data_IF_323078562676
#
_entry.id   IF_323078562676
#
_cell.length_a   1.000
_cell.length_b   1.000
_cell.length_c   1.000
_cell.angle_alpha   90.00
_cell.angle_beta   90.00
_cell.angle_gamma   90.00
#
_symmetry.space_group_name_H-M   'P 1'
#
loop_
_entity.id
_entity.type
_entity.pdbx_description
1 polymer ?
#
# COMPACT_ATOMS: atom_id res chain seq x y z
N UNK A 1 12.09 6.42 54.46
CA UNK A 1 13.00 4.74 54.28
C UNK A 1 14.07 4.76 53.07
N UNK A 2 15.21 4.90 53.71
CA UNK A 2 16.31 4.32 52.28
C UNK A 2 16.47 3.62 52.33
N UNK A 3 16.50 2.82 50.72
CA UNK A 3 17.67 1.36 50.04
C UNK A 3 18.40 2.13 48.92
N UNK A 4 19.69 2.69 49.63
CA UNK A 4 20.88 2.13 48.41
C UNK A 4 21.12 0.81 48.29
N UNK A 5 21.53 0.69 46.87
CA UNK A 5 22.01 0.11 46.28
C UNK A 5 23.40 0.23 45.12
N UNK A 6 24.21 0.10 45.54
CA UNK A 6 25.86 0.91 44.58
C UNK A 6 26.52 -0.98 44.73
N UNK A 7 27.74 -0.39 43.56
CA UNK A 7 28.65 -1.01 42.86
C UNK A 7 28.10 -2.69 42.40
N UNK A 8 29.05 -3.02 41.50
CA UNK A 8 30.27 -2.66 40.75
C UNK A 8 31.10 -3.66 39.57
N UNK A 9 30.90 -4.10 38.57
CA UNK A 9 32.53 -4.27 37.89
C UNK A 9 31.64 -4.12 36.70
N UNK A 10 33.15 -4.15 35.68
CA UNK A 10 32.75 -4.64 34.27
C UNK A 10 33.95 -5.73 33.76
N UNK A 11 34.83 -5.44 32.61
CA UNK A 11 34.39 -5.14 31.38
C UNK A 11 35.15 -6.45 29.83
N UNK A 12 34.49 -6.62 28.79
CA UNK A 12 35.47 -7.44 27.83
C UNK A 12 34.75 -7.43 26.63
N UNK A 13 35.83 -6.35 25.62
CA UNK A 13 35.93 -6.35 24.24
C UNK A 13 36.41 -7.86 23.84
N UNK A 14 35.75 -7.20 22.56
CA UNK A 14 36.69 -7.95 21.60
C UNK A 14 36.67 -6.89 20.40
N UNK A 15 37.65 -6.17 20.18
CA UNK A 15 38.57 -5.14 18.95
C UNK A 15 38.36 -6.41 17.23
N UNK A 16 38.36 -6.12 16.21
CA UNK A 16 37.57 -6.74 14.88
C UNK A 16 38.76 -7.45 14.12
N UNK A 17 38.03 -7.72 13.12
CA UNK A 17 38.97 -8.44 12.06
C UNK A 17 38.16 -7.63 10.54
N UNK A 18 39.40 -7.29 10.03
CA UNK A 18 39.12 -6.70 8.36
C UNK A 18 38.86 -7.52 7.47
N UNK A 19 38.28 -6.98 6.20
CA UNK A 19 38.38 -7.98 5.18
C UNK A 19 37.37 -7.36 4.11
N UNK A 20 38.05 -7.02 3.45
CA UNK A 20 37.57 -6.51 1.81
C UNK A 20 36.96 -5.88 1.38
N UNK A 21 37.29 -4.87 0.20
CA UNK A 21 36.11 -4.41 -0.85
C UNK A 21 35.97 -5.07 -2.03
N UNK A 22 34.61 -5.33 -2.54
CA UNK A 22 34.47 -5.43 -3.92
C UNK A 22 32.94 -4.33 -4.29
N UNK A 23 33.62 -3.60 -5.44
CA UNK A 23 32.59 -2.60 -5.87
C UNK A 23 31.40 -3.46 -6.73
N UNK A 24 30.20 -2.77 -6.77
CA UNK A 24 29.53 -3.02 -8.36
C UNK A 24 28.19 -3.21 -7.70
N UNK A 25 27.32 -1.92 -7.14
CA UNK A 25 25.67 -1.96 -7.02
C UNK A 25 24.84 -0.96 -7.96
N UNK A 26 24.66 -1.57 -8.96
CA UNK A 26 23.59 -1.02 -9.64
C UNK A 26 22.34 -0.48 -8.78
N UNK A 27 22.37 0.93 -8.69
CA UNK A 27 21.34 1.63 -7.88
C UNK A 27 19.78 0.88 -8.31
N UNK A 28 19.24 -0.40 -7.48
CA UNK A 28 17.19 -0.03 -7.84
C UNK A 28 16.94 0.41 -6.99
N UNK A 29 15.84 1.25 -7.41
CA UNK A 29 14.69 2.40 -5.97
C UNK A 29 14.35 0.99 -5.51
N UNK A 30 14.30 0.44 -3.76
CA UNK A 30 13.64 0.18 -3.22
C UNK A 30 12.54 1.01 -2.88
N UNK A 31 11.40 0.51 -3.85
CA UNK A 31 9.91 0.70 -2.93
C UNK A 31 9.63 -0.05 -1.31
N UNK A 32 9.58 1.16 -0.87
CA UNK A 32 8.76 1.15 0.56
C UNK A 32 7.92 0.53 0.64
N UNK A 33 7.18 -0.53 0.10
CA UNK A 33 5.69 -0.98 1.14
C UNK A 33 5.68 -1.17 1.69
N UNK A 34 5.36 -0.19 2.87
CA UNK A 34 4.62 -0.99 4.16
C UNK A 34 3.64 -1.77 4.01
N UNK A 35 4.09 -2.82 4.48
CA UNK A 35 3.44 -4.27 5.01
C UNK A 35 2.30 -4.31 5.99
N UNK A 36 1.26 -3.30 6.03
CA UNK A 36 0.83 -2.99 6.99
C UNK A 36 -0.34 -3.97 7.78
N UNK A 37 -0.58 -4.50 6.83
CA UNK A 37 -1.44 -5.72 6.66
C UNK A 37 -1.22 -6.77 7.85
N UNK A 38 0.10 -7.31 8.10
CA UNK A 38 0.80 -7.93 8.88
C UNK A 38 0.75 -7.33 10.67
N UNK A 39 1.10 -6.60 10.31
CA UNK A 39 1.36 -5.10 11.90
C UNK A 39 0.13 -5.02 12.30
N UNK A 40 -1.22 -5.12 11.52
CA UNK A 40 -2.84 -4.97 11.70
C UNK A 40 -3.33 -6.17 12.53
N UNK A 41 -2.62 -6.89 11.69
CA UNK A 41 -3.31 -8.15 11.79
C UNK A 41 -3.01 -9.33 13.82
N UNK A 42 -1.67 -8.47 13.73
CA UNK A 42 -0.82 -8.88 14.86
C UNK A 42 -1.40 -7.98 16.16
N UNK A 43 -1.74 -6.63 15.86
CA UNK A 43 -1.74 -5.63 17.13
C UNK A 43 -3.31 -5.83 17.22
N UNK A 44 -4.33 -6.56 16.79
CA UNK A 44 -5.79 -6.85 17.07
C UNK A 44 -5.90 -8.19 18.82
N UNK A 45 -4.71 -8.60 18.70
CA UNK A 45 -4.67 -9.66 19.58
C UNK A 45 -4.00 -9.27 21.08
N UNK A 46 -3.51 -7.84 21.10
CA UNK A 46 -2.86 -7.10 21.84
C UNK A 46 -2.87 -5.85 22.19
N UNK A 47 -4.10 -5.59 23.52
CA UNK A 47 -4.27 -4.21 23.44
C UNK A 47 -3.69 -3.07 24.07
N UNK A 48 -2.46 -3.56 23.26
CA UNK A 48 -1.90 -1.79 23.66
C UNK A 48 -1.25 -1.19 22.33
N UNK A 49 -2.21 0.44 22.56
CA UNK A 49 -2.20 1.24 21.88
C UNK A 49 -1.25 2.05 22.55
N UNK A 50 0.11 2.87 22.20
CA UNK A 50 0.79 3.85 22.64
C UNK A 50 0.62 4.64 21.35
N UNK A 51 -0.49 5.78 21.58
CA UNK A 51 -0.75 6.99 20.76
C UNK A 51 0.26 8.15 21.16
N UNK A 52 1.16 8.12 19.95
CA UNK A 52 2.41 9.05 20.02
C UNK A 52 3.25 9.03 18.71
N UNK A 53 2.84 8.66 17.31
CA UNK A 53 3.30 8.75 16.15
C UNK A 53 3.19 9.85 15.26
N UNK A 54 2.95 11.02 15.39
CA UNK A 54 3.07 11.98 15.21
C UNK A 54 3.56 12.83 16.55
N UNK A 55 4.56 12.66 17.18
CA UNK A 55 5.15 13.79 18.05
C UNK A 55 5.60 15.16 17.49
N UNK A 56 4.77 16.16 17.49
CA UNK A 56 4.75 17.24 17.58
C UNK A 56 5.59 17.53 19.01
N UNK A 57 6.57 17.10 19.10
CA UNK A 57 7.42 16.70 20.08
C UNK A 57 7.24 18.07 20.82
N UNK A 58 6.55 18.51 22.27
CA UNK A 58 6.56 19.86 23.18
C UNK A 58 8.39 19.99 23.76
N UNK A 59 9.10 19.85 22.83
CA UNK A 59 10.11 19.85 23.53
C UNK A 59 10.75 20.86 24.47
N UNK A 60 10.48 20.70 25.52
CA UNK A 60 10.71 21.73 26.59
C UNK A 60 11.50 21.61 26.89
N UNK A 61 12.72 22.67 26.65
CA UNK A 61 14.09 22.84 26.86
C UNK A 61 14.54 22.87 28.30
N UNK A 62 15.16 22.23 29.06
CA UNK A 62 15.92 22.42 30.61
C UNK A 62 16.81 23.68 29.55
N UNK A 63 16.63 24.50 30.88
CA UNK A 63 17.98 25.57 30.27
C UNK A 63 19.02 25.37 30.43
N UNK A 64 19.83 24.69 29.78
CA UNK A 64 21.40 24.25 29.87
C UNK A 64 21.85 25.17 29.38
N UNK A 65 23.05 25.92 29.73
CA UNK A 65 24.38 26.79 29.19
C UNK A 65 24.79 26.16 28.08
N UNK A 66 24.73 26.53 27.13
CA UNK A 66 25.13 26.61 25.94
C UNK A 66 27.19 26.58 26.37
N UNK A 67 27.92 25.55 26.71
CA UNK A 67 29.59 25.96 26.56
C UNK A 67 29.69 26.11 25.38
N UNK A 68 30.02 27.56 24.83
CA UNK A 68 31.00 27.88 24.13
C UNK A 68 32.02 27.32 23.75
N UNK A 69 32.17 26.11 23.08
CA UNK A 69 33.57 25.22 22.61
C UNK A 69 33.91 26.06 21.47
N UNK A 70 34.90 26.88 21.82
CA UNK A 70 35.73 27.33 20.61
C UNK A 70 36.88 26.88 20.05
N UNK A 71 36.66 25.89 19.31
CA UNK A 71 37.71 25.64 18.20
C UNK A 71 37.44 24.37 17.02
N UNK A 72 37.10 24.65 16.46
CA UNK A 72 36.34 24.05 15.49
C UNK A 72 36.63 24.31 14.27
N UNK A 73 37.48 22.99 13.87
CA UNK A 73 38.04 22.86 11.96
C UNK A 73 36.31 22.82 11.55
N UNK A 74 36.64 23.56 10.06
CA UNK A 74 35.17 23.69 9.53
C UNK A 74 34.48 21.90 9.47
N UNK A 75 33.35 22.07 9.84
CA UNK A 75 32.71 20.55 9.52
C UNK A 75 32.76 20.35 8.10
N UNK A 76 32.61 18.79 7.89
CA UNK A 76 32.43 18.28 6.44
C UNK A 76 31.26 19.30 5.92
N UNK A 77 29.91 19.70 6.61
CA UNK A 77 28.77 19.87 6.51
C UNK A 77 28.80 21.90 5.84
N UNK A 78 30.16 22.66 6.20
CA UNK A 78 30.63 23.77 5.85
C UNK A 78 31.39 23.49 4.78
N UNK A 79 31.71 22.74 3.93
CA UNK A 79 32.47 22.63 2.80
C UNK A 79 31.59 21.87 2.11
N UNK A 80 30.44 21.62 2.11
CA UNK A 80 29.61 21.12 0.78
C UNK A 80 28.88 21.89 0.42
N UNK A 81 29.00 22.21 -0.99
CA UNK A 81 28.13 23.29 -1.75
C UNK A 81 26.45 23.05 -1.50
N UNK A 82 26.11 23.72 -1.50
CA UNK A 82 24.72 23.96 -1.02
C UNK A 82 23.50 23.36 -1.35
N UNK A 83 23.47 23.31 -2.73
CA UNK A 83 23.11 22.41 -3.91
C UNK A 83 23.21 20.61 -3.42
N UNK A 84 24.27 20.46 -2.69
CA UNK A 84 23.94 18.82 -2.89
C UNK A 84 23.38 18.72 -1.16
N UNK A 85 23.96 19.54 -0.42
CA UNK A 85 23.03 19.64 0.97
C UNK A 85 21.89 19.49 0.81
N UNK A 86 20.68 20.22 -0.32
CA UNK A 86 19.44 20.07 -0.99
C UNK A 86 18.97 18.82 -1.40
N UNK A 87 20.21 18.48 -1.99
CA UNK A 87 19.94 17.06 -2.11
C UNK A 87 19.49 16.00 -1.19
N UNK A 88 20.66 16.09 -0.92
CA UNK A 88 20.63 15.09 0.59
C UNK A 88 19.64 15.08 1.39
N UNK A 89 18.97 16.24 1.73
CA UNK A 89 18.52 16.55 2.89
C UNK A 89 16.82 16.21 1.97
N UNK A 90 16.67 16.88 0.81
CA UNK A 90 15.26 16.22 0.25
C UNK A 90 14.86 14.88 0.08
N UNK A 91 16.22 13.95 -0.11
CA UNK A 91 16.42 12.38 -0.51
C UNK A 91 16.14 11.63 1.36
N UNK A 92 17.00 12.21 2.34
CA UNK A 92 16.54 12.01 3.31
C UNK A 92 15.62 12.14 4.07
N UNK A 93 14.87 13.38 3.68
CA UNK A 93 13.37 13.79 4.20
C UNK A 93 12.12 13.08 3.46
N UNK A 94 12.01 11.54 3.73
CA UNK A 94 11.06 10.82 3.31
C UNK A 94 10.52 10.06 3.76
N UNK A 95 10.77 10.28 5.82
CA UNK A 95 10.32 9.89 6.64
C UNK A 95 9.21 10.43 7.55
N UNK A 96 8.10 10.75 6.94
CA UNK A 96 7.05 11.95 7.33
C UNK A 96 7.85 12.79 7.75
N UNK A 97 8.65 13.58 7.63
CA UNK A 97 8.89 14.80 8.31
C UNK A 97 9.93 14.23 9.13
N UNK A 98 10.31 13.62 10.07
CA UNK A 98 10.89 13.27 11.08
C UNK A 98 12.47 13.58 11.24
N UNK A 99 13.23 13.44 9.70
CA UNK A 99 14.48 13.54 9.33
C UNK A 99 14.28 14.98 9.30
N UNK A 100 13.76 15.72 8.47
CA UNK A 100 13.70 17.36 8.49
C UNK A 100 12.82 17.82 9.81
N UNK A 101 12.62 17.55 11.25
CA UNK A 101 12.74 17.93 12.04
C UNK A 101 13.92 17.64 12.83
N UNK A 102 14.71 16.81 12.77
CA UNK A 102 16.01 16.46 13.33
C UNK A 102 17.13 17.27 12.61
N UNK A 103 16.91 17.78 11.38
CA UNK A 103 17.75 18.30 10.54
C UNK A 103 17.72 19.89 10.82
N UNK A 104 16.81 20.27 11.07
CA UNK A 104 16.14 21.61 11.84
C UNK A 104 16.75 21.78 12.92
N UNK A 105 17.42 21.13 13.75
CA UNK A 105 18.05 21.16 15.05
C UNK A 105 19.44 21.36 14.99
N UNK A 106 19.96 20.71 13.89
CA UNK A 106 21.42 21.04 13.86
C UNK A 106 22.21 22.28 13.54
N UNK A 107 21.39 23.25 12.74
CA UNK A 107 22.07 24.71 12.45
C UNK A 107 20.99 25.81 12.03
N UNK A 108 21.34 27.04 11.77
CA UNK A 108 20.45 27.88 11.19
C UNK A 108 20.02 27.61 9.60
N UNK A 109 21.41 26.97 8.81
CA UNK A 109 21.21 26.69 8.04
C UNK A 109 20.85 25.31 7.13
N UNK A 110 20.82 24.95 7.88
CA UNK A 110 20.28 23.35 7.96
C UNK A 110 18.32 23.66 8.23
N UNK A 111 17.97 24.63 9.72
CA UNK A 111 16.65 24.79 9.32
C UNK A 111 16.24 25.44 8.38
N UNK A 112 17.15 26.30 7.52
CA UNK A 112 16.30 26.72 6.64
C UNK A 112 16.26 26.04 5.03
N UNK A 113 17.24 25.03 5.14
CA UNK A 113 17.22 23.83 3.47
C UNK A 113 16.07 23.64 3.71
N UNK A 114 15.86 22.83 5.02
CA UNK A 114 14.11 21.68 5.44
C UNK A 114 13.28 22.25 5.77
N UNK A 115 13.04 23.51 5.65
CA UNK A 115 11.51 24.11 6.19
C UNK A 115 10.63 23.71 5.26
N UNK A 116 11.35 23.82 3.84
CA UNK A 116 10.38 23.63 2.41
C UNK A 116 9.78 21.98 2.36
N UNK A 117 10.82 21.46 2.96
CA UNK A 117 10.90 19.93 2.59
C UNK A 117 9.95 18.79 4.45
N UNK A 118 9.92 19.77 5.24
CA UNK A 118 9.15 19.65 6.65
C UNK A 118 7.54 18.96 6.43
N UNK A 119 6.66 19.24 5.43
CA UNK A 119 5.58 18.44 4.69
C UNK A 119 5.40 17.65 3.95
N UNK A 120 6.73 17.64 2.91
CA UNK A 120 7.13 16.66 1.39
C UNK A 120 5.97 15.43 1.80
N UNK A 121 6.26 14.60 3.37
CA UNK A 121 5.68 13.43 3.44
C UNK A 121 4.69 13.83 4.67
N UNK A 122 3.85 13.51 4.72
CA UNK A 122 2.76 13.68 6.14
C UNK A 122 2.22 12.06 5.86
N UNK A 123 2.20 11.93 7.27
CA UNK A 123 1.50 10.78 7.91
C UNK A 123 0.04 10.87 8.64
N UNK A 124 -1.33 11.45 8.36
CA UNK A 124 -1.76 11.64 10.18
C UNK A 124 -2.97 10.31 9.83
N UNK A 125 -3.10 9.75 11.60
CA UNK A 125 -3.86 8.88 11.91
C UNK A 125 -5.30 9.08 13.08
N UNK A 126 -5.26 10.43 13.56
CA UNK A 126 -6.23 10.40 14.50
C UNK A 126 -7.15 12.08 14.16
N UNK A 127 -7.79 12.49 15.09
CA UNK A 127 -8.51 13.63 14.99
C UNK A 127 -7.70 14.86 15.25
N UNK A 128 -6.81 14.99 16.62
CA UNK A 128 -6.21 15.57 16.97
C UNK A 128 -4.45 15.78 16.13
N UNK A 129 -4.26 15.10 15.30
CA UNK A 129 -3.46 15.00 14.68
C UNK A 129 -3.71 16.16 13.03
N UNK A 130 -4.96 15.46 12.85
CA UNK A 130 -5.13 16.11 11.78
C UNK A 130 -5.60 17.94 11.89
N UNK A 131 -6.20 18.32 12.73
CA UNK A 131 -6.12 19.71 13.52
C UNK A 131 -4.92 20.30 13.34
N UNK A 132 -4.11 19.70 14.45
CA UNK A 132 -2.81 20.33 14.37
C UNK A 132 -1.82 20.16 12.97
N UNK A 133 -2.02 19.91 12.54
CA UNK A 133 -1.79 19.46 11.05
C UNK A 133 -2.36 20.70 10.36
N UNK A 134 -3.23 20.93 10.24
CA UNK A 134 -4.06 21.76 9.53
C UNK A 134 -4.03 23.26 10.02
N UNK A 135 -3.74 23.54 11.14
CA UNK A 135 -3.32 24.78 11.92
C UNK A 135 -2.20 25.49 11.70
N UNK A 136 -1.23 24.02 11.45
CA UNK A 136 0.07 24.49 11.04
C UNK A 136 0.31 24.66 10.02
N UNK A 137 0.04 23.88 9.01
CA UNK A 137 0.04 24.26 7.34
C UNK A 137 -0.76 24.97 6.55
N UNK A 138 -2.08 25.79 6.95
CA UNK A 138 -2.56 26.39 6.60
C UNK A 138 -1.65 27.76 6.59
N UNK A 139 -1.62 28.58 7.73
CA UNK A 139 -0.65 29.54 7.33
C UNK A 139 0.28 29.65 6.72
N UNK A 140 1.43 28.29 6.01
CA UNK A 140 2.22 28.36 5.58
C UNK A 140 1.72 28.29 4.33
N UNK A 141 1.01 27.39 3.73
CA UNK A 141 0.57 27.04 2.42
C UNK A 141 -0.11 28.44 1.30
N UNK A 142 -0.53 29.58 2.50
CA UNK A 142 -1.19 31.04 1.92
C UNK A 142 0.17 31.84 1.60
N UNK A 143 1.38 31.41 2.13
CA UNK A 143 2.65 32.22 1.89
C UNK A 143 3.37 31.40 0.53
N UNK A 144 2.71 32.42 -0.46
CA UNK A 144 3.50 32.13 -2.01
C UNK A 144 4.67 31.69 -1.98
N UNK A 145 5.59 32.61 -1.29
CA UNK A 145 7.00 32.18 -1.11
C UNK A 145 7.42 30.67 -0.50
N UNK A 146 6.46 29.89 0.09
CA UNK A 146 7.48 28.99 1.26
C UNK A 146 7.14 27.67 0.28
N UNK A 147 6.83 27.50 -0.76
CA UNK A 147 7.11 26.31 -1.76
C UNK A 147 6.58 24.57 -1.10
N UNK A 148 5.90 25.04 -0.17
CA UNK A 148 5.66 23.70 0.88
C UNK A 148 4.66 22.85 0.69
N UNK A 149 5.10 22.04 -0.48
CA UNK A 149 4.37 20.97 -1.24
C UNK A 149 3.94 19.49 -0.30
N UNK A 150 3.11 19.08 -0.11
CA UNK A 150 2.35 17.87 -0.06
C UNK A 150 2.50 16.83 -1.18
N UNK A 151 4.04 16.24 -1.18
CA UNK A 151 3.68 14.75 -2.63
C UNK A 151 3.22 13.73 -1.87
N UNK A 152 3.41 13.43 -0.89
CA UNK A 152 3.35 12.03 0.06
C UNK A 152 2.08 12.35 0.82
N UNK A 153 0.88 11.41 0.56
CA UNK A 153 0.29 11.62 2.06
C UNK A 153 -0.46 10.24 2.56
N UNK A 154 -0.15 9.71 3.69
CA UNK A 154 -0.80 8.67 4.23
C UNK A 154 -1.59 8.95 5.50
N UNK A 155 -2.67 8.41 5.16
CA UNK A 155 -4.26 9.27 5.86
C UNK A 155 -4.40 7.99 6.88
N UNK A 156 -5.29 7.83 7.67
CA UNK A 156 -6.26 6.97 8.68
C UNK A 156 -7.27 7.54 9.28
N UNK A 157 -8.51 7.82 8.51
CA UNK A 157 -9.72 8.45 8.76
C UNK A 157 -10.55 7.60 9.83
N UNK A 158 -10.42 7.75 10.90
CA UNK A 158 -11.35 6.73 11.54
C UNK A 158 -12.63 7.79 11.85
N UNK A 159 -14.13 7.72 12.22
CA UNK A 159 -15.42 7.98 12.32
C UNK A 159 -15.28 7.44 14.09
N UNK A 160 -14.29 8.29 14.83
CA UNK A 160 -14.53 8.44 16.76
C UNK A 160 -16.02 8.96 16.77
N UNK A 161 -16.90 8.15 17.43
CA UNK A 161 -18.14 8.06 18.34
C UNK A 161 -17.77 9.55 18.94
N UNK A 162 -18.91 10.48 18.60
CA UNK A 162 -18.97 11.65 19.17
C UNK A 162 -17.31 12.82 18.47
N UNK A 163 -16.65 12.79 17.51
CA UNK A 163 -16.26 13.35 16.93
C UNK A 163 -16.43 14.28 15.93
N UNK A 164 -17.94 14.60 15.50
CA UNK A 164 -18.63 15.46 14.10
C UNK A 164 -17.90 15.68 13.14
N UNK A 165 -16.39 16.17 13.63
CA UNK A 165 -15.61 17.00 12.92
C UNK A 165 -14.84 15.91 11.76
N UNK A 166 -14.24 15.11 11.97
CA UNK A 166 -13.16 13.97 11.36
C UNK A 166 -12.77 14.08 10.35
N UNK A 167 -14.00 13.80 9.49
CA UNK A 167 -14.62 13.72 8.06
C UNK A 167 -13.92 14.86 7.40
N UNK A 168 -14.67 16.12 7.91
CA UNK A 168 -14.00 17.30 7.17
C UNK A 168 -12.62 17.77 7.54
N UNK A 169 -11.80 17.57 8.35
CA UNK A 169 -10.88 17.75 8.59
C UNK A 169 -9.87 16.82 7.28
N UNK A 170 -10.38 15.49 7.62
CA UNK A 170 -9.14 14.70 6.50
C UNK A 170 -9.78 15.66 4.90
N UNK A 171 -10.94 15.78 4.68
CA UNK A 171 -11.29 16.11 3.19
C UNK A 171 -10.47 17.96 3.10
N UNK A 172 -10.70 18.30 4.31
CA UNK A 172 -9.65 19.35 4.09
C UNK A 172 -8.16 19.35 3.70
N UNK A 173 -7.45 18.12 4.56
CA UNK A 173 -6.16 18.13 4.26
C UNK A 173 -6.19 17.71 2.60
N UNK A 174 -6.85 16.42 2.18
CA UNK A 174 -7.18 16.05 0.75
C UNK A 174 -6.88 17.02 -0.23
N UNK A 175 -7.82 18.03 -0.04
CA UNK A 175 -7.87 19.16 -1.07
C UNK A 175 -6.56 20.37 -1.05
N UNK A 176 -6.19 20.31 0.52
CA UNK A 176 -4.58 21.05 0.62
C UNK A 176 -4.03 20.52 -0.39
N UNK A 177 -3.54 19.13 -0.29
CA UNK A 177 -2.34 18.49 -0.94
C UNK A 177 -3.02 17.90 -2.14
N UNK A 178 -4.18 18.17 -3.03
CA UNK A 178 -4.32 17.52 -3.89
C UNK A 178 -3.49 17.96 -5.27
N UNK A 179 -3.52 19.09 -5.15
CA UNK A 179 -2.76 19.75 -6.40
C UNK A 179 -1.32 19.07 -6.78
N UNK A 180 -0.51 18.87 -5.74
CA UNK A 180 0.98 18.61 -5.89
C UNK A 180 1.02 17.01 -5.08
N UNK A 181 -0.06 16.24 -4.72
CA UNK A 181 0.01 15.06 -4.22
C UNK A 181 0.80 13.78 -5.43
N UNK A 182 1.69 12.99 -4.87
CA UNK A 182 2.20 12.13 -6.07
C UNK A 182 1.40 11.05 -5.64
N UNK A 183 1.67 10.63 -4.42
CA UNK A 183 1.39 9.47 -3.78
C UNK A 183 0.24 9.47 -2.60
N UNK A 184 -0.72 8.85 -2.75
CA UNK A 184 -2.00 8.99 -1.15
C UNK A 184 -2.04 7.62 -0.96
N UNK A 185 -2.44 6.80 -0.01
CA UNK A 185 -2.38 5.97 0.84
C UNK A 185 -3.74 6.31 1.67
N UNK A 186 -4.89 5.96 1.46
CA UNK A 186 -5.77 6.21 2.64
C UNK A 186 -6.92 5.01 2.98
N UNK A 187 -6.76 4.95 4.75
CA UNK A 187 -7.29 3.91 4.87
C UNK A 187 -8.40 4.51 5.77
N UNK A 188 -9.79 4.08 5.54
CA UNK A 188 -10.79 4.78 5.94
C UNK A 188 -11.75 3.75 7.05
N UNK A 189 -11.66 3.86 8.14
CA UNK A 189 -11.75 2.96 9.70
C UNK A 189 -13.59 3.59 9.42
N UNK A 190 -14.44 2.44 9.78
CA UNK A 190 -15.72 2.99 9.85
C UNK A 190 -16.94 3.25 8.40
N UNK A 191 -17.52 2.34 8.30
CA UNK A 191 -18.08 2.29 6.69
C UNK A 191 -19.08 3.61 6.91
N UNK A 192 -19.05 4.59 7.75
CA UNK A 192 -19.95 5.57 7.67
C UNK A 192 -19.11 7.33 6.95
N UNK A 193 -17.72 6.72 6.55
CA UNK A 193 -17.02 7.77 6.04
C UNK A 193 -16.98 8.45 4.21
N UNK A 194 -18.39 8.59 4.40
CA UNK A 194 -18.76 8.20 2.81
C UNK A 194 -18.15 10.11 1.89
N UNK A 195 -18.08 11.30 2.61
CA UNK A 195 -17.55 11.97 2.50
C UNK A 195 -16.19 12.11 1.66
N UNK A 196 -15.45 11.56 2.51
CA UNK A 196 -14.07 11.08 1.99
C UNK A 196 -13.91 10.65 0.70
N UNK A 197 -14.92 9.34 0.61
CA UNK A 197 -14.68 8.30 -0.84
C UNK A 197 -15.45 9.62 -1.65
N UNK A 198 -16.59 10.38 -1.52
CA UNK A 198 -16.80 11.28 -2.41
C UNK A 198 -15.97 12.33 -3.18
N UNK A 199 -14.89 12.94 -2.11
CA UNK A 199 -13.96 13.54 -2.28
C UNK A 199 -13.00 13.27 -3.00
N UNK A 200 -12.52 12.12 -2.67
CA UNK A 200 -11.73 11.45 -3.89
C UNK A 200 -11.96 10.72 -4.91
N UNK A 201 -13.68 11.10 -5.18
CA UNK A 201 -14.00 10.90 -6.81
C UNK A 201 -14.18 12.21 -7.38
N UNK A 202 -13.91 13.46 -6.35
CA UNK A 202 -14.88 14.48 -7.04
C UNK A 202 -13.14 15.58 -7.39
N UNK A 203 -12.31 15.45 -6.85
CA UNK A 203 -11.24 16.11 -6.66
C UNK A 203 -10.38 16.17 -7.78
N UNK A 204 -9.32 16.97 -8.43
CA UNK A 204 -8.67 16.50 -8.99
C UNK A 204 -6.85 16.33 -8.57
N UNK A 205 -6.46 15.77 -9.09
CA UNK A 205 -5.00 15.20 -8.58
C UNK A 205 -4.24 15.21 -9.71
N UNK A 206 -3.35 16.26 -10.38
CA UNK A 206 -3.00 16.09 -11.41
C UNK A 206 -1.52 15.57 -11.58
N UNK A 207 -0.68 15.85 -10.31
CA UNK A 207 0.31 15.14 -10.24
C UNK A 207 0.24 13.45 -9.44
N UNK A 208 -0.99 13.15 -9.30
CA UNK A 208 -0.98 11.77 -8.12
C UNK A 208 -0.76 10.18 -9.55
N UNK A 209 0.26 9.87 -8.99
CA UNK A 209 0.77 8.46 -10.01
C UNK A 209 0.32 7.35 -9.00
N UNK A 210 0.21 7.16 -7.91
CA UNK A 210 0.17 5.98 -6.77
C UNK A 210 -1.10 6.17 -5.82
N UNK A 211 -1.98 5.64 -6.43
CA UNK A 211 -3.44 5.69 -5.30
C UNK A 211 -3.68 4.61 -4.34
N UNK A 212 -3.33 3.99 -3.07
CA UNK A 212 -3.77 2.96 -2.54
C UNK A 212 -4.98 3.56 -1.71
N UNK A 213 -6.39 2.65 -1.41
CA UNK A 213 -7.40 2.92 -0.85
C UNK A 213 -7.38 2.18 -0.26
N UNK A 214 -7.87 1.28 0.94
CA UNK A 214 -8.42 0.84 2.12
C UNK A 214 -9.92 0.66 2.63
N UNK A 215 -10.40 -0.42 2.51
CA UNK A 215 -11.78 -0.54 3.16
C UNK A 215 -11.84 -1.83 4.27
N UNK A 216 -10.97 -1.58 5.83
CA UNK A 216 -11.35 -2.53 6.65
C UNK A 216 -12.67 -2.64 7.31
N UNK A 217 -13.99 -2.29 6.85
CA UNK A 217 -15.17 -2.55 7.11
C UNK A 217 -16.32 -2.12 5.85
N UNK A 218 -17.10 -3.12 5.84
CA UNK A 218 -18.12 -2.73 5.05
C UNK A 218 -18.79 -1.49 4.80
N UNK A 219 -18.96 -0.89 3.49
CA UNK A 219 -19.59 0.58 4.21
C UNK A 219 -20.72 0.73 3.94
N UNK A 220 -21.59 1.76 4.65
CA UNK A 220 -22.80 1.83 4.66
C UNK A 220 -23.47 2.86 4.09
N UNK A 221 -22.18 3.39 2.88
CA UNK A 221 -22.89 4.09 1.25
C UNK A 221 -22.70 3.22 0.28
N UNK A 222 -23.39 3.65 -0.87
CA UNK A 222 -23.61 2.80 -2.54
C UNK A 222 -22.03 2.53 -2.43
N UNK A 223 -21.31 1.94 -2.52
CA UNK A 223 -19.95 2.28 -3.69
C UNK A 223 -20.22 2.63 -4.59
N UNK A 224 -21.89 2.84 -5.82
CA UNK A 224 -21.62 3.49 -6.94
C UNK A 224 -22.46 4.68 -6.30
N UNK A 225 -21.84 5.75 -6.70
CA UNK A 225 -23.14 7.06 -6.14
C UNK A 225 -23.67 7.36 -7.42
N UNK A 226 -24.94 7.72 -7.07
CA UNK A 226 -26.01 7.50 -8.19
C UNK A 226 -25.77 9.06 -8.72
N UNK A 227 -25.00 10.05 -8.25
CA UNK A 227 -24.67 11.77 -8.85
C UNK A 227 -23.46 11.05 -9.60
N UNK A 228 -22.64 10.25 -10.30
CA UNK A 228 -21.86 10.41 -11.09
C UNK A 228 -22.50 10.01 -12.01
N UNK A 229 -21.46 11.08 -13.42
CA UNK A 229 -21.84 11.65 -14.65
C UNK A 229 -21.28 10.28 -15.47
N UNK A 230 -22.27 9.97 -16.18
CA UNK A 230 -22.26 8.89 -17.42
C UNK A 230 -20.58 9.43 -18.15
N UNK A 231 -20.18 10.38 -17.73
CA UNK A 231 -18.92 10.21 -18.26
C UNK A 231 -17.86 11.02 -17.85
N UNK A 232 -16.81 10.49 -16.72
CA UNK A 232 -16.93 11.00 -15.56
C UNK A 232 -15.47 11.70 -16.22
N UNK A 233 -15.08 13.09 -15.66
CA UNK A 233 -13.99 13.88 -15.89
C UNK A 233 -12.70 13.25 -15.29
N UNK A 234 -11.39 13.78 -16.48
CA UNK A 234 -9.96 12.96 -16.09
C UNK A 234 -9.52 13.46 -14.91
N UNK A 235 -9.72 13.17 -13.85
CA UNK A 235 -9.61 13.98 -12.29
C UNK A 235 -7.82 13.61 -12.01
N UNK A 236 -7.22 11.83 -12.79
CA UNK A 236 -5.91 11.16 -12.09
C UNK A 236 -5.10 10.98 -13.65
N UNK A 237 -4.99 12.78 -14.38
CA UNK A 237 -4.18 12.43 -15.57
C UNK A 237 -2.64 11.61 -15.63
N UNK A 238 -2.11 11.47 -14.46
CA UNK A 238 -0.68 10.56 -14.00
C UNK A 238 -0.70 9.28 -13.50
N UNK A 239 -1.71 9.05 -12.66
CA UNK A 239 -1.94 8.00 -12.44
C UNK A 239 -1.38 6.23 -13.36
N UNK A 240 -0.75 6.07 -12.46
CA UNK A 240 -0.15 4.56 -13.03
C UNK A 240 -0.42 3.19 -12.08
N UNK A 241 -0.34 3.89 -10.55
CA UNK A 241 -0.71 2.31 -9.92
C UNK A 241 -1.74 3.06 -8.82
N UNK A 242 -2.66 2.10 -9.13
CA UNK A 242 -4.18 1.76 -8.05
C UNK A 242 -3.87 0.74 -7.22
N UNK A 243 -4.48 0.79 -6.08
CA UNK A 243 -4.48 -0.57 -5.18
C UNK A 243 -5.87 0.17 -4.40
N UNK A 244 -7.02 -0.93 -4.42
CA UNK A 244 -8.10 -1.12 -3.24
C UNK A 244 -7.86 -2.16 -2.99
N UNK A 245 -8.13 -2.55 -1.53
CA UNK A 245 -8.02 -3.08 -0.32
C UNK A 245 -9.45 -3.36 0.44
N UNK A 246 -9.72 -4.78 0.63
CA UNK A 246 -11.00 -4.73 1.48
C UNK A 246 -10.98 -6.11 2.53
N UNK A 247 -11.27 -5.39 3.94
CA UNK A 247 -11.22 -6.86 5.05
C UNK A 247 -12.67 -7.49 4.71
N UNK A 248 -13.49 -6.49 4.17
CA UNK A 248 -14.86 -7.14 5.11
C UNK A 248 -15.30 -8.42 3.72
N UNK A 249 -14.67 -8.63 2.65
CA UNK A 249 -14.32 -9.52 1.56
C UNK A 249 -15.85 -9.22 0.65
N UNK A 250 -15.65 -8.36 -0.15
CA UNK A 250 -16.58 -8.00 -1.36
C UNK A 250 -16.51 -9.49 -2.22
N UNK A 251 -18.03 -9.30 -3.11
CA UNK A 251 -17.83 -10.23 -4.28
C UNK A 251 -16.84 -10.29 -5.24
N UNK A 252 -16.06 -10.16 -6.17
CA UNK A 252 -15.22 -9.59 -6.97
C UNK A 252 -16.18 -8.70 -8.00
N UNK A 253 -16.87 -8.72 -8.25
CA UNK A 253 -17.95 -7.80 -9.13
C UNK A 253 -17.97 -6.85 -8.55
N UNK A 254 -18.19 -6.55 -7.27
CA UNK A 254 -18.64 -5.33 -6.56
C UNK A 254 -16.69 -4.33 -5.80
N UNK A 255 -15.67 -5.86 -5.91
CA UNK A 255 -14.88 -4.90 -5.68
C UNK A 255 -13.82 -4.26 -6.85
N UNK A 256 -14.09 -5.07 -7.97
CA UNK A 256 -13.78 -4.38 -9.26
C UNK A 256 -14.70 -3.09 -9.69
N UNK A 257 -15.85 -3.12 -9.47
CA UNK A 257 -16.99 -1.85 -9.91
C UNK A 257 -16.08 -0.93 -8.93
N UNK A 258 -15.90 -0.89 -7.75
CA UNK A 258 -15.00 0.38 -7.35
C UNK A 258 -14.02 0.81 -7.45
N UNK A 259 -12.93 -0.40 -7.85
CA UNK A 259 -11.50 0.18 -9.03
C UNK A 259 -12.31 0.64 -9.94
N UNK A 260 -12.87 0.55 -10.86
CA UNK A 260 -13.57 0.92 -11.98
C UNK A 260 -13.37 2.47 -11.91
N UNK A 261 -14.12 2.86 -10.72
CA UNK A 261 -14.79 4.20 -10.56
C UNK A 261 -13.38 4.96 -10.52
N UNK A 262 -12.42 4.36 -9.84
CA UNK A 262 -11.18 5.50 -9.90
C UNK A 262 -10.67 5.21 -11.22
N UNK A 263 -10.35 3.80 -12.15
CA UNK A 263 -10.28 3.67 -13.00
C UNK A 263 -10.61 4.23 -14.20
N UNK A 264 -11.54 4.91 -14.09
CA UNK A 264 -12.47 6.00 -14.88
C UNK A 264 -12.39 7.09 -14.83
N UNK A 265 -11.80 7.33 -13.87
CA UNK A 265 -11.01 9.12 -13.47
C UNK A 265 -9.83 8.77 -13.75
N UNK A 266 -8.94 7.83 -14.01
CA UNK A 266 -7.45 7.87 -14.86
C UNK A 266 -7.44 8.58 -16.11
N UNK A 267 -6.24 9.27 -16.50
CA UNK A 267 -6.18 9.38 -17.83
C UNK A 267 -5.82 7.37 -18.05
N UNK A 268 -6.45 6.91 -19.50
CA UNK A 268 -6.33 5.81 -19.82
C UNK A 268 -5.23 5.93 -20.14
N UNK A 269 -3.89 6.44 -20.82
CA UNK A 269 -3.07 6.45 -21.33
C UNK A 269 -1.85 6.16 -20.32
N UNK A 270 -1.77 6.26 -18.61
CA UNK A 270 -0.94 5.87 -17.79
C UNK A 270 -1.27 4.96 -16.50
N UNK A 271 -2.49 4.55 -16.45
CA UNK A 271 -2.73 3.23 -15.94
C UNK A 271 -2.02 1.90 -16.44
N UNK A 272 -1.16 1.27 -15.55
CA UNK A 272 -0.86 0.43 -15.82
C UNK A 272 -0.79 -1.34 -15.15
N UNK A 273 -1.05 -0.75 -13.51
CA UNK A 273 -0.82 -1.66 -12.35
C UNK A 273 -2.51 -1.17 -11.88
N UNK A 274 -3.39 -2.36 -11.53
CA UNK A 274 -4.15 -2.27 -10.71
C UNK A 274 -4.31 -3.55 -9.65
N UNK A 275 -4.25 -3.19 -8.32
CA UNK A 275 -4.49 -4.09 -7.98
C UNK A 275 -5.71 -3.98 -6.59
N UNK A 276 -6.53 -5.22 -6.31
CA UNK A 276 -7.66 -5.39 -5.83
C UNK A 276 -7.73 -6.78 -4.81
N UNK A 277 -7.10 -6.18 -3.87
CA UNK A 277 -7.38 -6.96 -2.51
C UNK A 277 -8.43 -7.56 -1.39
N UNK A 278 -8.45 -8.61 -1.22
CA UNK A 278 -9.54 -9.45 -0.10
C UNK A 278 -10.92 -9.48 -0.68
N UNK A 279 -10.75 -9.57 -2.10
CA UNK A 279 -12.36 -9.72 -3.16
C UNK A 279 -12.51 -11.17 -2.12
N UNK A 280 -13.63 -11.82 -2.58
CA UNK A 280 -14.07 -13.32 -2.48
C UNK A 280 -14.34 -13.71 -3.90
N UNK A 281 -14.29 -14.58 -4.14
CA UNK A 281 -14.78 -15.67 -5.10
C UNK A 281 -15.11 -16.96 -4.98
N UNK A 282 -16.90 -16.42 -5.39
CA UNK A 282 -18.03 -17.46 -4.73
C UNK A 282 -18.54 -18.37 -6.17
N UNK A 283 -17.51 -19.36 -6.43
CA UNK A 283 -17.98 -20.25 -7.84
C UNK A 283 -17.92 -19.73 -9.52
N UNK A 284 -19.05 -20.22 -10.12
CA UNK A 284 -18.30 -20.23 -11.94
C UNK A 284 -18.77 -18.80 -11.87
N UNK A 285 -19.76 -18.03 -11.42
CA UNK A 285 -20.16 -16.61 -11.53
C UNK A 285 -18.93 -15.67 -11.91
N UNK A 286 -17.93 -16.18 -10.25
CA UNK A 286 -16.95 -15.04 -10.44
C UNK A 286 -15.78 -15.15 -11.47
N UNK A 287 -15.52 -16.61 -11.58
CA UNK A 287 -14.60 -16.34 -13.03
C UNK A 287 -15.37 -16.33 -13.92
N UNK A 288 -16.75 -15.85 -14.71
CA UNK A 288 -17.09 -15.76 -15.93
C UNK A 288 -16.71 -13.87 -15.83
N UNK A 289 -16.84 -13.72 -14.61
CA UNK A 289 -16.39 -12.29 -14.09
C UNK A 289 -15.66 -11.61 -14.48
N UNK A 290 -14.33 -12.40 -13.50
CA UNK A 290 -13.09 -12.47 -13.96
C UNK A 290 -12.46 -12.35 -15.85
N UNK A 291 -12.95 -13.35 -16.15
CA UNK A 291 -12.66 -13.53 -17.98
C UNK A 291 -13.11 -12.19 -18.39
N UNK A 292 -14.12 -11.89 -18.13
CA UNK A 292 -14.58 -10.29 -18.69
C UNK A 292 -13.70 -9.26 -18.04
N UNK A 293 -13.69 -9.24 -16.83
CA UNK A 293 -12.93 -8.11 -16.59
C UNK A 293 -11.41 -8.00 -17.23
N UNK A 294 -10.68 -9.36 -17.71
CA UNK A 294 -9.16 -9.07 -18.27
C UNK A 294 -9.69 -9.54 -19.67
N UNK A 295 -10.84 -9.37 -20.45
CA UNK A 295 -11.40 -9.24 -21.60
C UNK A 295 -11.28 -10.32 -22.70
N UNK A 296 -11.44 -11.74 -21.60
CA UNK A 296 -11.08 -12.47 -22.32
C UNK A 296 -12.27 -13.30 -22.96
N UNK A 297 -13.58 -12.92 -22.74
CA UNK A 297 -14.86 -13.16 -23.04
C UNK A 297 -15.29 -12.44 -24.06
N UNK A 298 -15.42 -13.22 -25.45
CA UNK A 298 -15.94 -12.48 -26.48
C UNK A 298 -17.30 -11.84 -26.03
N UNK A 299 -17.26 -10.54 -26.76
CA UNK A 299 -18.25 -9.25 -26.52
C UNK A 299 -19.47 -9.58 -26.88
N UNK A 300 -19.98 -10.82 -27.71
CA UNK A 300 -20.95 -11.59 -28.39
C UNK A 300 -21.80 -12.20 -27.22
N UNK A 301 -21.02 -12.69 -26.14
CA UNK A 301 -21.52 -13.99 -25.12
C UNK A 301 -21.73 -12.99 -23.76
N UNK A 302 -21.83 -11.75 -23.61
CA UNK A 302 -22.34 -10.31 -22.63
C UNK A 302 -23.55 -10.67 -22.00
N UNK A 303 -24.09 -11.80 -21.83
CA UNK A 303 -25.82 -12.18 -21.42
C UNK A 303 -25.79 -10.72 -20.23
N UNK A 304 -26.54 -9.83 -20.44
CA UNK A 304 -27.09 -9.22 -19.91
C UNK A 304 -27.11 -8.73 -18.37
N UNK A 305 -26.03 -9.84 -17.38
CA UNK A 305 -26.05 -9.58 -16.10
C UNK A 305 -25.09 -8.76 -16.05
N UNK A 306 -24.99 -7.92 -15.41
CA UNK A 306 -24.25 -6.67 -14.84
C UNK A 306 -23.10 -5.96 -15.95
N UNK A 307 -23.51 -5.15 -16.18
CA UNK A 307 -22.65 -4.29 -16.73
C UNK A 307 -20.79 -3.84 -16.07
N UNK A 308 -20.41 -5.11 -16.07
CA UNK A 308 -18.76 -5.36 -15.62
C UNK A 308 -17.92 -4.21 -16.81
N UNK A 309 -17.48 -3.23 -16.55
CA UNK A 309 -16.59 -2.99 -17.24
C UNK A 309 -15.22 -3.66 -17.17
N UNK A 310 -14.75 -3.90 -18.49
CA UNK A 310 -13.63 -4.54 -18.75
C UNK A 310 -12.33 -3.89 -18.32
N UNK A 311 -11.11 -4.01 -17.99
CA UNK A 311 -10.17 -3.51 -17.96
C UNK A 311 -9.72 -2.46 -19.50
N UNK A 312 -9.18 -1.18 -18.86
CA UNK A 312 -8.57 -0.66 -19.59
C UNK A 312 -7.30 -1.04 -20.55
N UNK A 313 -7.16 -0.74 -21.89
CA UNK A 313 -5.98 -1.77 -22.50
C UNK A 313 -4.24 -1.43 -22.37
N UNK A 314 -4.56 -0.61 -21.47
CA UNK A 314 -3.16 0.29 -21.18
C UNK A 314 -2.57 -0.70 -19.82
N UNK A 315 -3.63 -1.02 -19.17
CA UNK A 315 -3.69 -2.31 -17.85
C UNK A 315 -2.69 -3.41 -18.26
N UNK A 316 -1.28 -3.20 -17.68
CA UNK A 316 -0.75 -4.56 -18.25
C UNK A 316 -0.33 -5.17 -17.09
N UNK A 317 -0.66 -5.34 -15.79
CA UNK A 317 -0.95 -5.97 -14.73
C UNK A 317 -2.06 -5.71 -13.86
N UNK A 318 -3.29 -6.54 -13.69
CA UNK A 318 -4.14 -6.72 -12.90
C UNK A 318 -3.24 -7.79 -11.60
N UNK A 319 -3.86 -7.34 -10.48
CA UNK A 319 -3.50 -8.24 -9.39
C UNK A 319 -4.61 -8.47 -8.08
N UNK A 320 -4.94 -9.91 -8.42
CA UNK A 320 -5.98 -10.27 -7.69
C UNK A 320 -5.79 -10.96 -6.22
N UNK A 321 -5.79 -10.58 -5.18
CA UNK A 321 -5.60 -11.14 -3.80
C UNK A 321 -7.00 -11.40 -3.75
N UNK A 322 -7.18 -12.80 -3.24
CA UNK A 322 -8.06 -13.07 -2.62
C UNK A 322 -8.36 -13.48 -1.32
N UNK A 323 -9.08 -13.88 -0.55
CA UNK A 323 -9.00 -13.87 0.80
C UNK A 323 -9.43 -15.51 1.46
N UNK A 324 -8.09 -16.15 1.48
CA UNK A 324 -7.77 -17.57 1.48
C UNK A 324 -8.51 -18.25 2.44
N UNK A 325 -8.74 -17.56 3.32
CA UNK A 325 -9.85 -18.08 4.95
C UNK A 325 -10.74 -18.54 4.48
N UNK A 326 -11.71 -17.56 4.10
CA UNK A 326 -12.89 -17.94 3.09
C UNK A 326 -12.83 -19.17 2.21
N UNK A 327 -11.29 -19.53 1.59
CA UNK A 327 -11.67 -20.79 0.69
C UNK A 327 -11.91 -21.77 1.48
N UNK A 328 -10.72 -21.72 2.12
CA UNK A 328 -10.40 -22.83 3.05
C UNK A 328 -11.61 -23.24 3.70
N UNK A 329 -12.57 -23.00 4.06
CA UNK A 329 -13.41 -22.81 5.11
C UNK A 329 -14.57 -23.78 3.80
N UNK A 330 -14.89 -22.89 3.01
CA UNK A 330 -15.65 -23.94 1.64
C UNK A 330 -15.17 -24.63 0.96
N UNK A 331 -13.95 -24.86 0.95
CA UNK A 331 -13.45 -26.17 0.86
C UNK A 331 -12.96 -27.62 1.31
N UNK A 332 -13.07 -27.01 2.40
CA UNK A 332 -13.28 -28.09 3.69
C UNK A 332 -14.80 -28.84 3.73
N UNK A 333 -15.78 -27.58 3.65
CA UNK A 333 -17.41 -27.64 3.45
C UNK A 333 -17.95 -29.07 2.54
N UNK A 334 -17.33 -28.70 1.83
CA UNK A 334 -17.30 -29.16 0.16
C UNK A 334 -17.15 -30.37 0.22
N UNK A 335 -16.68 -31.33 0.48
CA UNK A 335 -15.87 -32.25 0.35
C UNK A 335 -15.15 -33.10 -0.66
N UNK A 336 -14.92 -32.06 -1.70
CA UNK A 336 -14.82 -32.43 -2.71
C UNK A 336 -14.17 -31.44 -3.74
N UNK A 337 -13.19 -31.69 -4.70
CA UNK A 337 -12.20 -31.01 -4.94
C UNK A 337 -11.34 -29.76 -4.25
N UNK A 338 -9.99 -29.79 -4.15
CA UNK A 338 -9.27 -30.10 -5.17
C UNK A 338 -8.90 -28.53 -6.30
N UNK A 339 -9.05 -27.08 -5.39
CA UNK A 339 -8.37 -26.13 -6.24
C UNK A 339 -7.58 -25.68 -5.03
N UNK A 340 -5.87 -26.08 -5.54
CA UNK A 340 -4.95 -25.50 -4.91
C UNK A 340 -5.02 -24.09 -5.06
N UNK A 341 -5.31 -23.32 -4.52
CA UNK A 341 -5.48 -21.61 -4.19
C UNK A 341 -3.72 -21.94 -3.17
N UNK A 342 -2.77 -21.75 -4.28
CA UNK A 342 -1.20 -21.57 -3.42
C UNK A 342 -1.30 -19.92 -2.86
N UNK A 343 -1.56 -19.80 -1.24
CA UNK A 343 -1.32 -18.31 -1.16
C UNK A 343 0.32 -18.58 -1.08
N UNK A 344 0.58 -17.63 -1.99
CA UNK A 344 2.26 -17.37 -1.99
C UNK A 344 2.46 -17.25 -0.60
N UNK A 345 3.43 -17.72 0.40
CA UNK A 345 4.24 -17.51 1.26
C UNK A 345 5.63 -17.56 0.72
N UNK A 346 6.70 -16.47 0.62
CA UNK A 346 7.73 -16.37 0.32
C UNK A 346 8.88 -17.15 0.11
N UNK A 347 8.70 -18.21 -0.58
CA UNK A 347 10.57 -19.27 -0.60
C UNK A 347 10.41 -20.79 -0.82
N UNK A 348 9.37 -20.43 -1.26
CA UNK A 348 9.32 -22.22 -1.68
C UNK A 348 9.22 -22.62 -3.64
N UNK A 349 10.45 -23.07 -4.23
CA UNK A 349 10.13 -23.52 -5.66
C UNK A 349 8.88 -24.55 -6.08
N UNK A 350 8.25 -23.89 -6.70
CA UNK A 350 6.87 -24.03 -7.86
C UNK A 350 7.37 -26.16 -7.65
N UNK A 351 8.73 -26.63 -8.17
CA UNK A 351 8.85 -28.22 -8.42
C UNK A 351 8.69 -28.44 -7.15
N UNK A 352 9.34 -28.35 -5.37
CA UNK A 352 8.78 -28.48 -4.36
C UNK A 352 7.78 -28.75 -4.22
N UNK A 353 6.70 -27.80 -4.08
CA UNK A 353 5.72 -27.83 -3.69
C UNK A 353 4.60 -28.51 -4.82
N UNK A 354 4.98 -28.81 -5.77
CA UNK A 354 4.20 -29.97 -6.72
C UNK A 354 4.33 -31.23 -6.60
N UNK A 355 6.04 -31.63 -5.71
CA UNK A 355 6.31 -32.58 -5.47
C UNK A 355 5.68 -33.09 -3.98
N UNK A 356 5.68 -32.36 -3.03
CA UNK A 356 4.76 -32.58 -1.43
C UNK A 356 3.29 -32.80 -2.38
N UNK A 357 2.68 -32.11 -3.01
CA UNK A 357 1.18 -32.22 -3.59
C UNK A 357 1.24 -33.13 -3.76
N UNK A 358 1.57 -34.23 -4.77
CA UNK A 358 2.10 -35.71 -5.42
C UNK A 358 2.01 -36.49 -4.36
N UNK A 359 2.28 -36.31 -3.72
CA UNK A 359 3.27 -37.32 -2.54
C UNK A 359 2.01 -37.24 -1.71
N UNK A 360 1.25 -36.39 -1.27
CA UNK A 360 -0.12 -36.03 -0.63
C UNK A 360 -1.22 -37.01 -0.98
N UNK A 361 -1.17 -37.34 -2.30
CA UNK A 361 -2.23 -37.66 -3.26
C UNK A 361 -2.48 -38.98 -3.40
N UNK A 362 -0.89 -39.82 -3.76
CA UNK A 362 -0.68 -40.88 -3.60
C UNK A 362 -0.95 -41.74 -2.85
N UNK A 363 -0.96 -41.46 -1.75
CA UNK A 363 -1.17 -42.10 -0.11
C UNK A 363 -2.26 -42.02 0.21
N UNK A 364 -3.55 -41.61 -0.23
CA UNK A 364 -5.04 -41.25 -0.24
C UNK A 364 -5.43 -42.27 -1.15
N UNK A 365 -5.01 -42.71 -2.37
CA UNK A 365 -5.57 -43.90 -3.23
C UNK A 365 -5.37 -45.13 -3.31
N UNK A 366 -5.44 -45.73 -2.32
CA UNK A 366 -5.46 -47.38 -2.48
C UNK A 366 -6.99 -48.22 -2.99
N UNK A 367 -8.36 -46.90 -2.94
CA UNK A 367 -9.74 -47.97 -3.10
C UNK A 367 -10.02 -47.07 -4.25
N UNK A 368 -10.14 -46.46 -5.33
CA UNK A 368 -10.54 -46.16 -6.34
C UNK A 368 -9.72 -46.15 -7.40
N UNK A 369 -9.54 -46.74 -8.55
CA UNK A 369 -8.53 -47.23 -10.05
C UNK A 369 -9.40 -46.44 -10.79
N UNK A 370 -10.03 -46.70 -11.13
CA UNK A 370 -11.22 -46.09 -12.28
C UNK A 370 -11.33 -44.97 -12.25
N UNK A 371 -11.83 -44.09 -10.97
CA UNK A 371 -12.02 -42.59 -10.38
C UNK A 371 -10.48 -42.12 -10.52
N UNK A 372 -9.71 -42.74 -10.55
CA UNK A 372 -7.89 -42.29 -10.31
C UNK A 372 -7.87 -41.79 -11.77
N UNK A 373 -7.95 -42.77 -13.06
CA UNK A 373 -7.09 -42.37 -14.15
C UNK A 373 -7.69 -41.26 -15.27
N UNK A 374 -9.28 -41.30 -15.04
CA UNK A 374 -10.23 -40.40 -15.54
C UNK A 374 -9.64 -38.59 -14.81
N UNK A 375 -9.31 -39.03 -13.60
CA UNK A 375 -8.94 -37.70 -12.66
C UNK A 375 -7.39 -37.19 -12.68
N UNK A 376 -6.58 -38.36 -13.34
CA UNK A 376 -5.20 -38.10 -13.84
C UNK A 376 -5.36 -37.85 -15.31
N UNK A 377 -6.40 -37.98 -16.11
CA UNK A 377 -6.00 -37.39 -17.63
C UNK A 377 -6.63 -36.03 -17.68
N UNK A 378 -7.44 -35.40 -16.50
CA UNK A 378 -8.05 -34.29 -16.58
C UNK A 378 -6.85 -33.56 -15.97
N UNK A 379 -5.65 -33.75 -14.68
CA UNK A 379 -5.05 -33.22 -13.96
C UNK A 379 -3.77 -33.07 -15.52
N UNK A 380 -3.58 -34.10 -16.28
CA UNK A 380 -2.68 -34.12 -17.01
C UNK A 380 -3.10 -32.45 -17.82
N UNK A 381 -4.16 -32.96 -18.47
CA UNK A 381 -4.71 -31.73 -19.66
C UNK A 381 -4.35 -30.46 -18.82
N UNK A 382 -4.42 -30.05 -18.03
CA UNK A 382 -4.85 -29.07 -17.24
C UNK A 382 -3.06 -28.45 -16.73
N UNK A 383 -2.37 -29.96 -16.07
CA UNK A 383 -1.12 -29.60 -16.02
C UNK A 383 -0.11 -29.57 -17.81
N UNK A 384 -0.82 -29.83 -18.36
CA UNK A 384 -0.67 -29.46 -20.23
C UNK A 384 -0.29 -27.91 -20.17
N UNK A 385 -1.53 -27.51 -19.58
CA UNK A 385 -2.16 -26.05 -19.94
C UNK A 385 -1.31 -25.46 -19.09
N UNK A 386 -1.00 -25.38 -18.09
CA UNK A 386 0.23 -24.95 -17.32
C UNK A 386 1.60 -24.91 -17.60
N UNK A 387 2.00 -26.31 -18.09
CA UNK A 387 3.40 -26.38 -18.43
C UNK A 387 3.47 -25.45 -19.83
N UNK A 388 2.50 -25.47 -20.52
CA UNK A 388 2.85 -24.59 -21.67
C UNK A 388 2.93 -23.41 -21.67
N UNK A 389 2.44 -22.67 -20.30
CA UNK A 389 2.51 -21.39 -20.20
C UNK A 389 3.75 -20.86 -19.30
N UNK A 390 4.02 -22.19 -18.49
CA UNK A 390 5.35 -22.42 -18.29
C UNK A 390 6.90 -22.41 -18.98
N UNK A 391 6.63 -22.68 -20.18
CA UNK A 391 7.83 -22.84 -21.22
C UNK A 391 7.45 -21.53 -22.28
N UNK A 392 6.29 -21.31 -22.35
CA UNK A 392 6.44 -19.74 -22.36
C UNK A 392 7.33 -18.51 -21.61
N UNK A 393 6.85 -19.01 -20.39
CA UNK A 393 7.71 -18.01 -19.24
C UNK A 393 9.21 -18.37 -19.38
N UNK A 394 9.89 -19.35 -20.15
CA UNK A 394 11.30 -19.92 -20.47
C UNK A 394 11.83 -18.72 -21.30
N UNK A 395 10.57 -18.32 -22.11
CA UNK A 395 11.19 -16.86 -23.25
C UNK A 395 10.75 -15.32 -22.41
N UNK A 396 10.02 -15.77 -21.37
CA UNK A 396 9.82 -14.30 -20.30
C UNK A 396 9.11 -13.96 -19.72
N UNK A 397 9.11 -14.36 -18.38
CA UNK A 397 7.89 -14.17 -17.17
C UNK A 397 6.40 -14.52 -16.87
N UNK A 398 5.96 -15.03 -16.21
CA UNK A 398 4.60 -15.17 -15.39
C UNK A 398 4.52 -15.64 -13.93
N UNK A 399 3.89 -15.21 -12.80
CA UNK A 399 3.05 -15.72 -11.71
C UNK A 399 1.68 -15.21 -11.62
N UNK A 400 0.55 -15.77 -11.79
CA UNK A 400 -0.85 -15.67 -11.92
C UNK A 400 -1.47 -14.09 -11.95
N UNK A 401 -0.45 -13.51 -13.44
CA UNK A 401 -0.97 -12.33 -14.40
C UNK A 401 -1.46 -12.72 -14.96
N UNK A 402 -2.72 -11.96 -16.04
CA UNK A 402 -2.99 -12.11 -17.32
C UNK A 402 -2.30 -10.83 -17.98
N UNK A 403 -0.92 -12.14 -18.56
CA UNK A 403 -0.36 -11.09 -19.73
C UNK A 403 -0.92 -11.06 -21.01
N UNK A 404 -1.35 -9.79 -21.47
CA UNK A 404 -2.15 -10.05 -23.04
C UNK A 404 -1.12 -10.22 -23.47
N UNK A 405 -0.94 -11.28 -25.00
CA UNK A 405 -0.87 -11.52 -26.27
C UNK A 405 -2.63 -10.50 -27.15
#
# INVERSE_FOLDING_TARGET
MHVLGRALLGPVLPSPLAGAATDGRSFVPIYWSWNYDDLYYANQTEGRFHPNLISICPFSFPSTAYVLCELSSPTLMDTLPLELIEHIFSDACCDAGQTACSLRLLCRSSHALVEPLRFRSVAVSSYGQMDRFLQTYKPMARSATSGSAIFHLFMIVKADAGIVDTEKLAEDIIRLAAPTLKTLTCYLHNGKVASIYECLLTIQFPQLSHLTFNHPERPTYSLIPKWLPARPACLYPNLEYLRVSFAWGPSLVEAHQEASLFTARACSSKLTHICVSGASLEGRRDFASLRTILQLTPKESWDGAQAIEPLPPTVTQYTLGVNAEKVRVEAAERGKTALGLTTYESGETWEEEKQVWIRSRSNDAEDDAECSKNNAARLEAWMTVFKSCYEARKLGMLYLIGSMM
#
